data_IF_362219604600
#
_entry.id   IF_362219604600
#
_cell.length_a   1.000
_cell.length_b   1.000
_cell.length_c   1.000
_cell.angle_alpha   90.00
_cell.angle_beta   90.00
_cell.angle_gamma   90.00
#
_symmetry.space_group_name_H-M   'P 1'
#
loop_
_entity.id
_entity.type
_entity.pdbx_description
1 polymer ?
#
# COMPACT_ATOMS: atom_id res chain seq x y z
N UNK A 1 -6.72 7.48 -14.18
CA UNK A 1 -6.01 7.28 -15.18
C UNK A 1 -7.55 6.87 -16.44
N UNK A 2 -7.34 6.84 -17.44
CA UNK A 2 -8.05 6.39 -18.78
C UNK A 2 -8.34 5.10 -18.67
N UNK A 3 -9.54 4.60 -18.19
CA UNK A 3 -10.22 3.26 -18.01
C UNK A 3 -10.21 2.99 -16.53
N UNK A 4 -10.29 4.01 -15.69
CA UNK A 4 -10.49 3.46 -14.25
C UNK A 4 -12.05 3.23 -14.32
N UNK A 5 -12.73 2.41 -13.17
CA UNK A 5 -14.12 2.36 -13.15
C UNK A 5 -13.74 2.48 -11.75
N UNK A 6 -12.83 2.56 -10.67
CA UNK A 6 -12.84 3.26 -9.60
C UNK A 6 -13.47 4.48 -9.45
N UNK A 7 -14.35 5.11 -8.48
CA UNK A 7 -14.29 6.52 -8.30
C UNK A 7 -13.65 6.49 -6.94
N UNK A 8 -12.87 8.09 -6.85
CA UNK A 8 -12.48 8.14 -5.96
C UNK A 8 -12.90 9.82 -5.92
N UNK A 9 -13.73 9.60 -4.21
CA UNK A 9 -14.22 11.11 -4.08
C UNK A 9 -13.55 11.42 -2.56
N UNK A 10 -13.76 13.03 -2.84
CA UNK A 10 -13.76 13.28 -1.28
C UNK A 10 -15.24 13.42 -0.41
N UNK A 11 -14.79 12.91 1.05
CA UNK A 11 -15.71 13.38 1.32
C UNK A 11 -15.55 13.22 3.07
N UNK A 12 -15.72 14.85 3.44
CA UNK A 12 -14.90 14.94 4.91
C UNK A 12 -13.81 15.09 4.84
N UNK A 13 -13.01 14.53 5.54
CA UNK A 13 -11.75 14.72 5.59
C UNK A 13 -10.75 13.48 5.08
N UNK A 14 -12.08 12.44 4.27
CA UNK A 14 -11.12 11.34 3.66
C UNK A 14 -11.60 11.31 1.89
N UNK A 15 -10.56 10.25 1.63
CA UNK A 15 -10.55 9.87 0.15
C UNK A 15 -11.54 8.22 0.39
N UNK A 16 -13.09 8.78 -0.30
CA UNK A 16 -13.71 7.48 -0.22
C UNK A 16 -13.54 6.91 -1.79
N UNK A 17 -12.87 5.69 -2.16
CA UNK A 17 -12.72 4.76 -2.74
C UNK A 17 -13.75 3.72 -3.31
N UNK A 18 -14.48 3.71 -4.36
CA UNK A 18 -15.60 2.87 -4.45
C UNK A 18 -15.15 2.24 -5.53
N UNK A 19 -15.94 0.94 -6.28
CA UNK A 19 -15.70 0.40 -7.28
C UNK A 19 -14.16 -0.23 -7.42
N UNK A 20 -13.97 -0.38 -8.90
CA UNK A 20 -12.61 -0.57 -9.46
C UNK A 20 -13.08 -1.26 -11.14
N UNK A 21 -11.44 -1.98 -11.20
CA UNK A 21 -10.72 -1.62 -10.67
C UNK A 21 -10.12 -0.19 -11.18
N UNK A 22 -9.06 0.56 -10.54
CA UNK A 22 -8.40 1.95 -10.73
C UNK A 22 -7.53 2.21 -9.76
N UNK A 23 -6.72 4.03 -10.45
CA UNK A 23 -5.76 4.02 -9.40
C UNK A 23 -6.24 5.93 -9.52
N UNK A 24 -5.97 6.21 -8.11
CA UNK A 24 -5.63 7.68 -8.08
C UNK A 24 -3.79 7.48 -7.65
N UNK A 25 -3.25 8.49 -8.18
CA UNK A 25 -2.05 8.56 -8.60
C UNK A 25 -1.76 10.07 -8.16
N UNK A 26 -0.34 9.94 -7.00
CA UNK A 26 0.48 11.09 -6.75
C UNK A 26 0.83 12.28 -7.95
N UNK A 27 0.94 13.36 -8.30
CA UNK A 27 2.04 14.02 -9.04
C UNK A 27 3.19 13.81 -8.59
N UNK A 28 3.27 14.04 -7.25
CA UNK A 28 5.07 13.78 -6.80
C UNK A 28 6.01 12.58 -6.47
N UNK A 29 6.75 12.28 -6.72
CA UNK A 29 7.64 11.27 -6.42
C UNK A 29 8.07 11.42 -5.33
N UNK A 30 8.68 10.19 -4.90
CA UNK A 30 9.23 9.56 -3.34
C UNK A 30 9.92 8.49 -3.82
N UNK A 31 11.48 9.07 -3.07
CA UNK A 31 12.20 7.78 -2.83
C UNK A 31 12.33 7.25 -1.69
N UNK A 32 13.13 7.95 -0.33
CA UNK A 32 13.14 7.53 0.76
C UNK A 32 11.76 8.66 1.85
N UNK A 33 10.94 7.65 2.05
CA UNK A 33 9.78 8.10 3.28
C UNK A 33 9.26 7.62 3.82
N UNK A 34 8.91 8.10 5.09
CA UNK A 34 7.52 7.82 5.75
C UNK A 34 6.47 8.08 5.52
N UNK A 35 5.75 7.12 5.22
CA UNK A 35 3.80 7.07 4.88
C UNK A 35 3.02 7.04 6.16
N UNK A 36 2.49 7.61 6.23
CA UNK A 36 1.17 7.45 7.57
C UNK A 36 0.22 7.58 7.16
N UNK A 37 -0.96 6.58 7.63
CA UNK A 37 -2.34 6.99 7.27
C UNK A 37 -3.26 6.17 7.42
N UNK A 38 -4.29 6.81 8.16
CA UNK A 38 -5.45 5.92 8.30
C UNK A 38 -6.32 5.38 7.17
N UNK A 39 -6.98 4.16 7.41
CA UNK A 39 -8.09 3.09 6.23
C UNK A 39 -8.68 2.79 7.22
N UNK A 40 -10.24 2.44 6.17
CA UNK A 40 -11.40 1.53 6.72
C UNK A 40 -11.48 1.04 5.72
N UNK A 41 -12.02 -0.25 5.66
CA UNK A 41 -12.22 -1.17 5.04
C UNK A 41 -14.05 -0.87 5.11
N UNK A 42 -15.38 -0.67 4.09
CA UNK A 42 -16.78 -0.60 4.15
C UNK A 42 -17.57 -2.05 4.01
N UNK A 43 -16.81 -3.09 4.46
CA UNK A 43 -17.22 -4.39 3.88
C UNK A 43 -16.38 -5.63 4.34
N UNK A 44 -16.41 -7.16 4.17
CA UNK A 44 -15.75 -7.77 4.52
C UNK A 44 -14.80 -8.41 3.74
N UNK A 45 -13.42 -8.25 4.19
CA UNK A 45 -12.74 -9.20 3.25
C UNK A 45 -12.29 -8.53 1.72
N UNK A 46 -12.22 -7.20 2.25
CA UNK A 46 -12.24 -6.35 0.71
C UNK A 46 -10.94 -6.24 0.35
N UNK A 47 -10.13 -6.25 -1.07
CA UNK A 47 -9.11 -6.20 -1.54
C UNK A 47 -8.44 -4.15 -1.67
N UNK A 48 -7.54 -3.76 -1.42
CA UNK A 48 -6.86 -2.70 -1.75
C UNK A 48 -5.45 -2.74 -1.86
N UNK A 49 -4.69 -1.31 -1.97
CA UNK A 49 -3.43 -1.19 -1.42
C UNK A 49 -2.89 -0.07 -1.69
N UNK A 50 -1.91 -0.01 -0.92
CA UNK A 50 -1.21 1.60 -1.58
C UNK A 50 -0.11 1.15 -1.97
N UNK A 51 0.08 2.03 -3.60
CA UNK A 51 1.49 1.58 -4.19
C UNK A 51 2.31 2.32 -3.96
N UNK A 52 3.79 2.00 -4.01
CA UNK A 52 4.76 3.15 -3.81
C UNK A 52 5.96 2.98 -4.88
N UNK A 53 6.83 3.72 -5.12
CA UNK A 53 7.97 3.74 -6.01
C UNK A 53 7.17 3.36 -7.44
N UNK A 54 6.18 3.23 -7.77
CA UNK A 54 5.33 3.00 -8.72
C UNK A 54 6.12 3.50 -10.08
N UNK A 55 5.63 2.95 -11.39
CA UNK A 55 5.79 3.67 -12.48
C UNK A 55 4.83 4.33 -12.93
N UNK A 56 4.14 5.52 -12.73
CA UNK A 56 2.81 6.10 -13.59
C UNK A 56 2.58 5.99 -14.62
N UNK A 57 0.88 6.31 -14.62
CA UNK A 57 0.03 5.71 -15.80
C UNK A 57 0.38 4.39 -16.44
N UNK A 58 0.62 3.21 -15.79
CA UNK A 58 0.50 1.96 -16.00
C UNK A 58 -0.96 1.20 -15.87
N UNK A 59 -1.68 1.42 -17.83
CA UNK A 59 -3.44 1.20 -17.11
C UNK A 59 -3.72 -0.49 -17.10
N UNK A 60 -2.56 -1.00 -17.36
CA UNK A 60 -3.40 -2.39 -17.63
C UNK A 60 -2.33 -3.61 -16.31
N UNK A 61 -1.48 -2.73 -15.31
CA UNK A 61 -1.30 -3.96 -14.58
C UNK A 61 -1.48 -3.31 -13.10
N UNK A 62 -1.81 -3.79 -12.14
CA UNK A 62 -1.67 -3.31 -10.79
C UNK A 62 -0.70 -2.66 -10.81
N UNK A 63 -0.51 -1.45 -10.68
CA UNK A 63 0.91 -0.63 -10.87
C UNK A 63 2.28 -1.00 -11.08
N UNK A 64 3.52 -0.67 -11.83
CA UNK A 64 4.77 -1.56 -11.92
C UNK A 64 5.03 -0.30 -10.31
N UNK A 65 5.16 -0.54 -9.18
CA UNK A 65 5.34 -0.47 -8.12
C UNK A 65 5.05 -1.60 -6.88
N UNK A 66 5.52 -1.23 -5.86
CA UNK A 66 5.66 -1.96 -4.38
C UNK A 66 4.34 -1.87 -4.17
N UNK A 67 3.33 -2.90 -3.00
CA UNK A 67 2.28 -2.08 -2.76
C UNK A 67 2.08 -3.00 -1.28
N UNK A 68 2.18 -1.94 -0.22
CA UNK A 68 1.29 -2.01 1.10
C UNK A 68 -0.38 -2.55 0.45
N UNK A 69 -0.34 -3.96 1.09
CA UNK A 69 -1.39 -4.24 0.46
C UNK A 69 -2.28 -4.20 2.33
N UNK A 70 -3.66 -4.12 1.55
CA UNK A 70 -4.90 -3.86 2.51
C UNK A 70 -5.83 -5.07 1.81
N UNK A 71 -6.15 -6.34 3.26
CA UNK A 71 -6.58 -6.81 3.43
C UNK A 71 -6.78 -7.72 4.77
N UNK A 72 -8.17 -7.67 5.04
CA UNK A 72 -7.80 -8.22 6.91
C UNK A 72 -8.39 -9.36 7.10
N UNK A 73 -8.86 -9.93 5.57
CA UNK A 73 -9.50 -11.49 5.73
C UNK A 73 -7.98 -12.41 6.62
N UNK A 74 -8.99 -13.50 7.25
CA UNK A 74 -7.96 -14.92 7.30
C UNK A 74 -8.01 -16.40 7.02
N UNK A 75 -7.44 -17.01 7.45
CA UNK A 75 -7.37 -18.41 6.99
C UNK A 75 -7.48 -18.78 8.11
N UNK A 76 -9.22 -19.42 8.56
CA UNK A 76 -9.52 -20.18 9.50
C UNK A 76 -9.65 -19.33 10.73
N UNK A 77 -9.87 -17.64 10.61
CA UNK A 77 -10.03 -16.71 11.88
C UNK A 77 -8.67 -16.87 12.42
N UNK A 78 -7.29 -17.34 12.05
CA UNK A 78 -6.06 -17.27 12.62
C UNK A 78 -5.89 -15.79 12.54
N UNK A 79 -5.16 -14.89 12.68
CA UNK A 79 -4.40 -13.98 12.66
C UNK A 79 -3.14 -14.10 12.15
N UNK A 80 -2.54 -15.19 12.65
CA UNK A 80 -1.32 -15.20 11.78
C UNK A 80 -1.20 -15.84 10.78
N UNK A 81 -2.59 -16.27 10.36
CA UNK A 81 -2.68 -16.95 8.97
C UNK A 81 -2.96 -15.64 7.91
N UNK A 82 -2.93 -15.07 7.27
CA UNK A 82 -3.75 -14.13 6.58
C UNK A 82 -3.38 -13.79 5.03
N UNK A 83 -4.99 -14.01 4.63
CA UNK A 83 -5.10 -14.27 3.13
C UNK A 83 -4.84 -12.97 2.51
N UNK A 84 -4.54 -13.27 1.21
CA UNK A 84 -3.87 -12.38 0.30
C UNK A 84 -2.91 -11.84 0.77
N UNK A 85 -2.06 -11.94 1.48
CA UNK A 85 -0.51 -11.49 2.34
C UNK A 85 -0.97 -10.96 3.60
N UNK A 86 -1.89 -10.23 3.63
CA UNK A 86 -2.93 -9.50 4.58
C UNK A 86 -2.41 -8.00 4.55
N UNK A 87 -3.15 -7.20 5.26
CA UNK A 87 -2.93 -5.96 5.78
C UNK A 87 -1.56 -5.33 6.09
N UNK A 88 -1.06 -4.30 5.64
CA UNK A 88 0.89 -3.99 5.61
C UNK A 88 1.65 -4.94 5.04
N UNK A 89 1.52 -6.12 4.25
CA UNK A 89 2.38 -6.79 3.71
C UNK A 89 2.84 -6.11 2.09
N UNK A 90 3.92 -6.30 2.40
CA UNK A 90 4.46 -6.26 0.63
C UNK A 90 4.81 -7.08 -0.18
N UNK A 91 3.03 -6.66 -1.12
CA UNK A 91 2.17 -7.93 -1.94
C UNK A 91 3.46 -8.50 -2.47
N UNK A 92 3.17 -9.93 -2.81
CA UNK A 92 3.91 -10.80 -3.46
C UNK A 92 5.73 -10.70 -3.22
N UNK A 93 5.94 -9.96 -1.91
CA UNK A 93 7.23 -10.07 -1.33
C UNK A 93 7.64 -10.85 0.03
N UNK A 94 6.32 -10.20 1.03
CA UNK A 94 6.57 -11.21 2.08
C UNK A 94 5.38 -10.28 2.63
N UNK A 95 4.77 -11.39 3.22
CA UNK A 95 3.60 -10.99 3.73
C UNK A 95 3.06 -10.73 5.22
N UNK A 96 2.51 -10.11 6.17
CA UNK A 96 2.32 -9.24 6.90
C UNK A 96 2.78 -10.41 8.27
N UNK A 97 3.11 -10.65 9.42
CA UNK A 97 3.27 -11.42 10.23
C UNK A 97 1.69 -11.83 10.97
N UNK A 98 0.81 -10.79 11.10
CA UNK A 98 0.01 -10.78 11.76
C UNK A 98 -0.87 -10.04 11.54
N UNK A 99 -2.64 -10.51 11.03
CA UNK A 99 -3.99 -9.21 10.37
C UNK A 99 -3.82 -8.86 12.30
N UNK A 100 -3.82 -7.30 11.85
CA UNK A 100 -3.58 -6.41 12.97
C UNK A 100 -4.83 -5.40 13.02
N UNK A 101 -5.51 -5.36 11.62
CA UNK A 101 -6.60 -4.31 11.43
C UNK A 101 -7.66 -5.39 11.76
N UNK A 102 -9.47 -4.70 11.91
CA UNK A 102 -10.52 -5.68 11.37
C UNK A 102 -11.06 -4.83 10.32
N UNK A 103 -11.82 -5.26 9.40
CA UNK A 103 -13.14 -5.00 9.14
C UNK A 103 -13.96 -4.15 9.26
N UNK A 104 -14.42 -3.08 8.97
CA UNK A 104 -15.51 -1.86 9.38
C UNK A 104 -14.90 -0.97 10.36
N UNK A 105 -13.81 -1.27 10.62
CA UNK A 105 -12.74 -0.08 11.72
C UNK A 105 -11.58 0.61 10.91
N UNK A 106 -11.56 1.39 11.46
CA UNK A 106 -10.57 2.37 11.41
C UNK A 106 -9.17 1.89 11.95
N UNK A 107 -8.14 1.88 10.73
CA UNK A 107 -6.91 1.82 11.25
C UNK A 107 -5.84 2.02 11.13
N UNK A 108 -4.76 2.81 11.73
CA UNK A 108 -3.80 3.29 11.45
C UNK A 108 -2.37 1.96 10.80
N UNK A 109 -1.77 3.26 9.72
CA UNK A 109 -0.73 2.15 9.11
C UNK A 109 0.27 3.36 9.44
N UNK A 110 2.18 2.62 8.97
CA UNK A 110 2.72 3.61 8.72
C UNK A 110 3.96 2.49 7.96
N UNK A 111 4.32 2.87 6.95
CA UNK A 111 5.49 2.65 5.77
C UNK A 111 6.36 3.06 5.76
N UNK A 112 7.72 2.75 6.22
CA UNK A 112 9.06 3.32 5.76
C UNK A 112 9.58 2.57 5.01
N UNK A 113 9.86 3.27 3.89
CA UNK A 113 10.90 2.75 2.64
C UNK A 113 12.34 3.68 2.76
N UNK A 114 13.33 3.00 3.36
CA UNK A 114 14.52 3.58 2.44
C UNK A 114 15.62 2.79 2.59
N UNK A 115 15.95 3.10 1.00
CA UNK A 115 16.70 2.40 0.38
C UNK A 115 15.90 1.13 -0.24
N UNK A 116 16.65 -0.06 0.20
CA UNK A 116 16.12 -1.31 -0.33
C UNK A 116 15.32 -2.20 0.73
N UNK A 117 15.72 -1.38 1.86
CA UNK A 117 14.67 -2.06 3.21
C UNK A 117 12.95 -1.57 3.49
N UNK A 118 12.03 -2.15 3.71
CA UNK A 118 10.96 -1.85 3.90
C UNK A 118 10.30 -2.52 5.28
N UNK A 119 9.36 -1.28 5.89
CA UNK A 119 8.91 -2.07 7.10
C UNK A 119 7.80 -1.19 7.38
N UNK A 120 6.64 -1.79 7.94
CA UNK A 120 5.47 -1.67 8.03
C UNK A 120 5.05 -1.62 9.52
N UNK A 121 3.95 -1.22 9.91
CA UNK A 121 3.20 -1.01 11.00
C UNK A 121 1.72 -0.93 10.97
N UNK A 122 1.25 -1.89 11.50
CA UNK A 122 -0.68 -1.71 11.17
C UNK A 122 -0.94 -1.78 13.21
N UNK A 123 -1.83 -0.38 13.19
CA UNK A 123 -1.99 -0.02 14.77
C UNK A 123 -0.97 -0.13 15.73
N UNK A 124 0.17 0.25 15.26
CA UNK A 124 1.51 0.41 16.40
C UNK A 124 2.20 -0.91 16.43
N UNK A 125 1.96 -2.09 15.60
CA UNK A 125 2.42 -3.30 15.13
C UNK A 125 3.25 -3.32 14.46
N UNK A 126 4.28 -3.81 14.57
CA UNK A 126 5.47 -4.46 13.40
C UNK A 126 5.27 -5.05 12.70
N UNK A 127 4.33 -5.44 11.41
CA UNK A 127 3.91 -6.45 11.02
C UNK A 127 4.50 -6.89 9.42
N UNK A 128 5.66 -6.11 9.13
CA UNK A 128 6.95 -6.24 8.10
C UNK A 128 7.93 -5.66 8.54
N UNK A 129 8.98 -6.65 8.03
CA UNK A 129 10.45 -5.73 7.99
C UNK A 129 11.23 -6.38 7.03
N UNK A 130 11.78 -6.11 5.86
CA UNK A 130 12.05 -6.54 4.52
C UNK A 130 12.84 -5.63 3.97
N UNK A 131 14.19 -6.55 3.49
CA UNK A 131 15.17 -5.89 2.23
C UNK A 131 14.91 -6.90 1.14
N UNK A 132 14.83 -6.14 -0.09
CA UNK A 132 14.81 -6.27 -1.00
C UNK A 132 16.45 -6.71 -1.65
N UNK A 133 16.41 -8.13 -1.86
CA UNK A 133 18.33 -8.29 -2.20
C UNK A 133 18.11 -8.92 -3.63
N UNK A 134 16.76 -8.62 -4.46
CA UNK A 134 16.59 -8.91 -6.06
C UNK A 134 17.84 -8.02 -6.98
N UNK A 135 17.67 -8.09 -7.81
CA UNK A 135 18.70 -7.00 -8.86
C UNK A 135 17.80 -6.22 -9.17
N UNK A 136 18.86 -5.13 -9.37
CA UNK A 136 17.85 -3.65 -9.54
C UNK A 136 17.16 -3.93 -10.92
N UNK A 137 15.79 -3.22 -10.88
CA UNK A 137 15.04 -2.79 -12.41
C UNK A 137 13.98 -1.58 -12.38
N UNK A 138 14.08 -1.12 -13.18
CA UNK A 138 12.90 0.47 -13.17
C UNK A 138 11.62 -0.34 -12.29
N UNK A 139 11.41 -1.42 -12.74
CA UNK A 139 10.22 -1.55 -12.56
C UNK A 139 9.88 -2.64 -11.25
N UNK A 140 9.55 -2.18 -10.09
CA UNK A 140 9.47 -2.84 -8.97
C UNK A 140 8.95 -4.28 -8.89
N UNK A 141 8.27 -4.67 -9.88
CA UNK A 141 7.44 -6.23 -10.22
C UNK A 141 8.53 -6.92 -10.43
N UNK A 142 9.34 -6.51 -10.93
CA UNK A 142 10.77 -7.68 -11.93
C UNK A 142 11.84 -7.16 -11.09
N UNK A 143 12.32 -6.08 -10.13
CA UNK A 143 13.14 -6.28 -9.40
C UNK A 143 13.12 -5.25 -8.12
N UNK A 144 14.77 -4.42 -7.59
CA UNK A 144 15.08 -3.70 -6.45
C UNK A 144 14.76 -2.05 -7.28
N UNK A 145 13.87 -1.75 -6.53
CA UNK A 145 13.75 -0.47 -7.39
C UNK A 145 14.26 0.59 -5.81
N UNK A 146 15.39 1.30 -5.72
CA UNK A 146 15.68 2.34 -4.60
C UNK A 146 15.24 3.86 -5.18
N UNK A 147 14.88 3.99 -6.34
CA UNK A 147 15.04 5.24 -7.11
C UNK A 147 13.78 5.77 -6.74
N UNK A 148 13.43 6.92 -6.65
CA UNK A 148 11.79 7.55 -6.32
C UNK A 148 11.12 7.19 -7.17
N UNK A 149 9.55 6.99 -7.18
CA UNK A 149 8.17 7.17 -8.16
C UNK A 149 7.12 7.41 -7.14
N UNK A 150 6.14 7.32 -8.01
CA UNK A 150 4.97 7.67 -7.58
C UNK A 150 4.19 6.79 -6.29
N UNK A 151 3.30 7.31 -5.24
CA UNK A 151 2.29 6.64 -4.83
C UNK A 151 0.68 6.46 -5.68
N UNK A 152 -0.24 5.80 -4.99
CA UNK A 152 -1.43 5.56 -5.66
C UNK A 152 -2.29 4.14 -4.55
N UNK A 153 -3.32 4.88 -4.44
CA UNK A 153 -4.08 4.02 -3.77
C UNK A 153 -5.44 3.45 -4.88
N UNK A 154 -5.08 2.36 -4.65
CA UNK A 154 -5.87 1.18 -5.45
C UNK A 154 -7.49 0.85 -5.21
N UNK A 155 -8.18 0.89 -6.24
CA UNK A 155 -9.78 0.46 -6.34
C UNK A 155 -9.08 -1.20 -7.08
N UNK A 156 -9.71 -1.90 -6.01
CA UNK A 156 -9.06 -3.42 -6.94
C UNK A 156 -10.26 -3.70 -7.63
N UNK A 157 -11.06 -4.12 -7.04
CA UNK A 157 -12.23 -4.42 -7.82
C UNK A 157 -13.34 -4.10 -8.15
N UNK A 158 -14.34 -4.92 -8.48
CA UNK A 158 -15.98 -4.09 -8.50
C UNK A 158 -16.62 -4.48 -6.73
N UNK A 159 -16.06 -5.00 -5.90
CA UNK A 159 -16.30 -4.72 -4.52
C UNK A 159 -15.63 -3.97 -3.79
N UNK A 160 -14.89 -3.07 -4.17
CA UNK A 160 -13.71 -2.08 -3.45
C UNK A 160 -14.56 -0.60 -2.95
N UNK A 161 -14.64 -0.95 -1.62
CA UNK A 161 -15.35 0.28 -0.83
C UNK A 161 -14.34 0.51 0.38
N UNK A 162 -13.73 1.57 0.38
CA UNK A 162 -12.36 2.02 1.54
C UNK A 162 -12.89 3.32 1.52
N UNK A 163 -12.31 3.66 3.15
CA UNK A 163 -12.01 5.44 2.94
C UNK A 163 -10.59 5.26 3.49
N UNK A 164 -9.81 6.55 2.83
CA UNK A 164 -8.53 7.24 3.45
C UNK A 164 -8.48 8.10 4.07
N UNK A 165 -7.78 8.31 5.19
CA UNK A 165 -7.91 9.46 5.78
C UNK A 165 -6.02 9.70 6.19
N UNK A 166 -6.04 10.85 6.55
CA UNK A 166 -5.08 11.30 7.12
C UNK A 166 -3.26 11.09 6.78
N UNK A 167 -3.48 10.92 5.10
CA UNK A 167 -2.27 10.72 4.63
C UNK A 167 -1.57 11.36 4.54
N UNK A 168 -0.68 11.28 5.38
CA UNK A 168 0.96 12.10 5.22
C UNK A 168 2.16 11.71 4.83
N UNK A 169 3.11 11.75 4.10
CA UNK A 169 4.32 11.99 3.63
C UNK A 169 5.50 12.52 4.16
N UNK A 170 6.66 11.80 4.87
CA UNK A 170 7.83 12.54 4.86
C UNK A 170 8.66 12.02 4.30
N UNK A 171 9.52 12.65 3.66
CA UNK A 171 10.77 12.52 2.74
C UNK A 171 12.01 12.12 3.88
N UNK A 172 12.56 11.00 4.07
CA UNK A 172 13.65 11.08 4.62
C UNK A 172 14.75 10.91 4.13
N UNK A 173 15.81 11.94 4.97
CA UNK A 173 17.22 12.29 4.36
C UNK A 173 18.02 11.32 4.64
N UNK A 174 18.58 10.24 3.90
CA UNK A 174 19.61 9.85 4.46
C UNK A 174 20.63 10.48 4.36
N UNK A 175 21.25 10.68 5.46
CA UNK A 175 22.55 11.32 5.65
C UNK A 175 23.73 10.90 4.51
N UNK A 176 24.23 11.38 3.94
CA UNK A 176 25.39 10.47 3.24
C UNK A 176 26.50 10.11 3.72
N UNK A 177 26.73 8.52 3.64
CA UNK A 177 27.56 7.94 4.79
C UNK A 177 28.84 8.90 4.74
N UNK A 178 29.88 8.98 5.86
CA UNK A 178 30.98 9.58 6.35
C UNK A 178 31.81 8.65 5.86
#
# INVERSE_FOLDING_TARGET
ADGSKCEFKAQGDAIHAKNGPGFLETDGSYGNFALQFEAQTNGDGLNSGIFFRLIPGTEKAPSNGYEFQINNALIDGDRAKPKDAGTGAIFRRTPARYVVADDRKMFTAVLIAQGDHFASWVNGYQVVSWQDTRKDNENPREGRKVMAGHLSLQGHDPKTDLDFEAIEIHPLNVAAPK
#
